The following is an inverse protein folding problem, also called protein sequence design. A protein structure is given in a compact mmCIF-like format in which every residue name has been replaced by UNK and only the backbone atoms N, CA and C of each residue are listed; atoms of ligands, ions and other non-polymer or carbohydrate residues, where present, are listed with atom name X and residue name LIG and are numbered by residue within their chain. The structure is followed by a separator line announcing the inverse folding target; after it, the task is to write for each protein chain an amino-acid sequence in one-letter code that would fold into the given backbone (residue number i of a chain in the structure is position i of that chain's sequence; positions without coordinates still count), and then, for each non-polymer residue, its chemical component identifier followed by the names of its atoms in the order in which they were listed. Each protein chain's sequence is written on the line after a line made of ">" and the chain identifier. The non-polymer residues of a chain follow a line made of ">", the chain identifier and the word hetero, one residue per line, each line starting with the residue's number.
data_IF_559585256780
#
_entry.id   IF_559585256780
#
_cell.length_a   1.000
_cell.length_b   1.000
_cell.length_c   1.000
_cell.angle_alpha   90.00
_cell.angle_beta   90.00
_cell.angle_gamma   90.00
#
_symmetry.space_group_name_H-M   'P 1'
#
loop_
_entity.id
_entity.type
_entity.pdbx_description
1 polymer ?
#
# COMPACT_ATOMS: atom_id res chain seq x y z
N UNK A 1 9.90 -41.15 -10.59
CA UNK A 1 8.72 -40.86 -10.84
C UNK A 1 8.06 -39.85 -10.20
N UNK A 2 8.51 -39.61 -8.55
CA UNK A 2 7.93 -38.94 -7.47
C UNK A 2 8.86 -37.24 -7.75
N UNK A 3 9.47 -37.31 -8.20
CA UNK A 3 10.21 -35.92 -8.59
C UNK A 3 9.49 -34.94 -9.77
N UNK A 4 8.73 -35.70 -10.86
CA UNK A 4 8.39 -34.82 -11.86
C UNK A 4 7.05 -34.56 -11.64
N UNK A 5 6.49 -34.96 -10.60
CA UNK A 5 4.67 -35.10 -10.08
C UNK A 5 5.24 -33.38 -9.31
N UNK A 6 6.13 -33.68 -8.31
CA UNK A 6 6.32 -32.04 -7.72
C UNK A 6 6.77 -31.36 -8.00
N UNK A 7 7.72 -31.05 -9.39
CA UNK A 7 8.01 -30.13 -10.36
C UNK A 7 6.32 -29.97 -11.22
N UNK A 8 5.41 -30.50 -11.57
CA UNK A 8 4.65 -30.13 -12.12
C UNK A 8 3.45 -29.70 -10.60
N UNK A 9 3.02 -29.54 -10.25
CA UNK A 9 2.85 -29.04 -8.52
C UNK A 9 2.81 -27.63 -8.32
N UNK A 10 4.64 -27.61 -8.29
CA UNK A 10 5.11 -26.15 -8.24
C UNK A 10 4.92 -25.57 -9.61
N UNK A 11 5.13 -26.22 -10.56
CA UNK A 11 4.00 -25.05 -12.11
C UNK A 11 2.92 -24.76 -11.58
N UNK A 12 2.28 -25.40 -11.40
CA UNK A 12 0.56 -25.41 -11.11
C UNK A 12 -0.16 -24.08 -9.98
N UNK A 13 0.94 -24.40 -8.93
CA UNK A 13 0.67 -22.90 -7.56
C UNK A 13 1.70 -22.05 -7.97
N UNK A 14 2.46 -21.89 -8.62
CA UNK A 14 3.12 -20.86 -8.86
C UNK A 14 2.47 -20.07 -10.42
N UNK A 15 1.85 -20.92 -11.11
CA UNK A 15 0.74 -20.18 -12.10
C UNK A 15 -0.76 -19.94 -11.57
N UNK A 16 -1.17 -20.26 -10.17
CA UNK A 16 -2.30 -20.15 -9.86
C UNK A 16 -2.08 -18.92 -8.98
N UNK A 17 -0.83 -18.63 -8.42
CA UNK A 17 -0.41 -17.51 -7.48
C UNK A 17 -0.41 -16.22 -8.28
N UNK A 18 -0.11 -16.59 -10.00
CA UNK A 18 0.43 -15.34 -11.09
C UNK A 18 -1.12 -14.98 -11.66
N UNK A 19 -2.09 -16.24 -11.66
CA UNK A 19 -3.43 -15.88 -12.06
C UNK A 19 -3.95 -15.48 -10.81
N UNK A 20 -3.92 -15.08 -9.53
CA UNK A 20 -4.75 -14.78 -8.34
C UNK A 20 -4.48 -13.58 -8.48
N UNK A 21 -2.65 -12.93 -8.77
CA UNK A 21 -2.08 -11.62 -8.98
C UNK A 21 -2.63 -11.37 -10.44
N UNK A 22 -3.05 -11.94 -11.22
CA UNK A 22 -3.47 -11.55 -12.11
C UNK A 22 -5.01 -10.47 -12.29
N UNK A 23 -6.00 -11.42 -11.63
CA UNK A 23 -7.45 -11.03 -11.53
C UNK A 23 -7.69 -10.21 -9.86
N UNK A 24 -5.77 -10.01 -9.16
CA UNK A 24 -6.13 -9.11 -8.09
C UNK A 24 -5.68 -7.93 -8.68
N UNK A 25 -4.81 -7.66 -10.17
CA UNK A 25 -4.40 -6.69 -10.56
C UNK A 25 -4.62 -5.83 -11.91
N UNK A 26 -5.30 -7.43 -12.58
CA UNK A 26 -5.76 -6.92 -14.02
C UNK A 26 -7.21 -5.73 -13.61
N UNK A 27 -7.47 -4.92 -14.55
CA UNK A 27 -8.67 -4.62 -15.32
C UNK A 27 -9.33 -6.03 -16.10
N UNK A 28 -9.91 -7.18 -15.65
CA UNK A 28 -11.07 -7.67 -16.13
C UNK A 28 -11.53 -7.33 -16.75
N UNK A 29 -11.83 -6.81 -18.32
CA UNK A 29 -12.37 -6.15 -19.07
C UNK A 29 -13.89 -6.79 -19.47
N UNK A 30 -14.53 -7.66 -18.62
CA UNK A 30 -15.60 -8.06 -18.48
C UNK A 30 -16.46 -7.28 -17.83
N UNK A 31 -16.84 -6.31 -18.21
CA UNK A 31 -17.50 -5.33 -18.05
C UNK A 31 -18.94 -5.24 -18.17
N UNK A 32 -19.66 -6.18 -18.11
CA UNK A 32 -20.97 -6.51 -18.06
C UNK A 32 -21.35 -6.95 -17.02
N UNK A 33 -21.07 -7.05 -16.01
CA UNK A 33 -21.48 -7.85 -14.57
C UNK A 33 -21.50 -7.05 -13.28
N UNK A 34 -20.65 -5.40 -13.86
CA UNK A 34 -20.18 -4.38 -12.79
C UNK A 34 -21.50 -2.74 -12.91
N UNK A 35 -21.76 -2.54 -11.87
CA UNK A 35 -22.77 -1.69 -13.08
C UNK A 35 -22.38 -0.23 -12.08
N UNK A 36 -21.10 -0.09 -11.58
CA UNK A 36 -20.22 1.19 -10.95
C UNK A 36 -18.36 0.42 -10.66
N UNK A 37 -17.91 1.91 -11.37
CA UNK A 37 -16.61 1.58 -11.38
C UNK A 37 -15.87 2.44 -10.40
N UNK A 38 -16.24 2.63 -8.70
CA UNK A 38 -16.39 3.62 -7.75
C UNK A 38 -15.37 2.30 -6.81
N UNK A 39 -15.48 1.08 -6.93
CA UNK A 39 -15.46 0.21 -5.76
C UNK A 39 -14.13 -0.62 -6.33
N UNK A 40 -13.48 -0.80 -7.70
CA UNK A 40 -12.51 -1.28 -7.98
C UNK A 40 -10.91 -0.57 -7.64
N UNK A 41 -11.27 0.57 -7.94
CA UNK A 41 -10.02 1.64 -7.15
C UNK A 41 -9.90 1.71 -5.30
N UNK A 42 -10.41 1.20 -5.12
CA UNK A 42 -10.96 1.43 -3.53
C UNK A 42 -10.30 -0.12 -3.23
N UNK A 43 -11.05 -1.10 -3.58
CA UNK A 43 -10.55 -2.47 -3.56
C UNK A 43 -9.02 -2.59 -3.54
N UNK A 44 -8.36 -1.94 -4.71
CA UNK A 44 -6.59 -1.80 -4.86
C UNK A 44 -6.15 -1.60 -3.62
N UNK A 45 -6.52 0.16 -3.25
CA UNK A 45 -5.89 0.89 -2.16
C UNK A 45 -6.34 -0.30 -0.97
N UNK A 46 -6.87 -1.09 -0.50
CA UNK A 46 -7.42 -2.24 0.62
C UNK A 46 -6.55 -3.11 0.75
N UNK A 47 -6.20 -3.99 -0.60
CA UNK A 47 -5.15 -4.67 -0.86
C UNK A 47 -3.36 -4.20 -0.80
N UNK A 48 -3.86 -3.28 -1.15
CA UNK A 48 -2.05 -2.31 -1.23
C UNK A 48 -2.04 -2.42 0.34
N UNK A 49 -2.53 -2.10 1.04
CA UNK A 49 -2.16 -1.20 2.86
C UNK A 49 -2.54 -2.84 3.51
N UNK A 50 -3.35 -3.86 2.96
CA UNK A 50 -2.73 -5.21 3.46
C UNK A 50 -1.65 -5.76 3.32
N UNK A 51 -1.27 -5.24 1.77
CA UNK A 51 0.28 -6.17 1.49
C UNK A 51 1.39 -5.35 2.56
N UNK A 52 1.09 -4.44 2.85
CA UNK A 52 2.16 -3.78 3.77
C UNK A 52 2.05 -4.42 4.85
N UNK A 53 0.68 -4.42 5.68
CA UNK A 53 0.96 -4.90 7.15
C UNK A 53 0.92 -6.79 7.18
N UNK A 54 0.96 -7.40 5.96
CA UNK A 54 1.10 -8.70 5.83
C UNK A 54 2.91 -9.14 5.39
N UNK A 55 3.63 -7.83 4.85
CA UNK A 55 4.94 -8.33 4.29
C UNK A 55 5.89 -7.89 4.81
N UNK A 56 5.80 -6.62 5.89
CA UNK A 56 6.72 -6.43 7.01
C UNK A 56 6.20 -6.91 8.34
N UNK A 57 7.50 -6.73 9.12
CA UNK A 57 8.19 -7.57 10.15
C UNK A 57 7.09 -7.28 11.43
N UNK A 58 6.25 -8.00 11.84
CA UNK A 58 5.34 -7.93 13.32
C UNK A 58 6.24 -7.93 14.64
N UNK A 59 7.25 -9.00 14.84
CA UNK A 59 7.28 -9.54 16.40
C UNK A 59 9.04 -9.51 15.65
N UNK A 60 9.78 -9.96 16.59
CA UNK A 60 11.31 -10.33 16.84
C UNK A 60 11.04 -11.54 16.57
N UNK A 61 9.66 -12.69 16.55
CA UNK A 61 10.04 -13.78 15.94
C UNK A 61 9.96 -13.87 14.61
N UNK A 62 9.59 -12.95 13.92
CA UNK A 62 9.69 -12.69 11.93
C UNK A 62 11.15 -12.60 11.58
N UNK A 63 12.34 -12.77 12.48
CA UNK A 63 13.94 -12.93 12.00
C UNK A 63 13.76 -14.59 11.40
N UNK A 64 12.75 -15.30 11.49
CA UNK A 64 13.06 -16.62 10.27
C UNK A 64 12.02 -15.83 8.81
N UNK A 65 11.84 -15.31 8.71
CA UNK A 65 10.90 -14.69 7.56
C UNK A 65 12.14 -13.91 6.82
N UNK A 66 12.88 -14.41 5.73
CA UNK A 66 13.97 -13.37 4.62
C UNK A 66 13.40 -12.05 3.77
N UNK A 67 11.98 -12.91 3.53
CA UNK A 67 11.06 -12.24 2.90
C UNK A 67 10.73 -10.52 3.62
N UNK A 68 10.15 -10.96 4.69
CA UNK A 68 9.62 -9.80 5.58
C UNK A 68 10.69 -9.07 5.86
N UNK A 69 11.97 -9.74 6.18
CA UNK A 69 13.40 -9.05 6.60
C UNK A 69 13.54 -7.70 5.14
N UNK A 70 13.63 -8.32 4.08
CA UNK A 70 13.81 -7.78 2.72
C UNK A 70 12.53 -6.51 2.39
N UNK A 71 11.65 -6.56 3.02
CA UNK A 71 10.24 -5.47 2.24
C UNK A 71 10.47 -4.62 3.61
N UNK A 72 10.83 -5.19 5.10
CA UNK A 72 11.22 -4.28 6.42
C UNK A 72 12.01 -3.24 5.73
N UNK A 73 13.14 -3.47 5.18
CA UNK A 73 14.79 -2.74 5.31
C UNK A 73 14.22 -1.66 3.76
N UNK A 74 13.59 -2.23 2.97
CA UNK A 74 13.12 -1.22 2.00
C UNK A 74 12.28 -0.13 2.62
N UNK A 75 11.18 -0.79 3.23
CA UNK A 75 10.13 0.54 4.31
C UNK A 75 11.01 1.26 5.23
N UNK A 76 11.75 0.79 5.77
CA UNK A 76 12.69 1.60 7.04
C UNK A 76 13.25 3.11 6.20
N UNK A 77 14.04 2.63 4.81
CA UNK A 77 14.69 3.57 3.94
C UNK A 77 13.89 4.07 3.50
N UNK A 78 12.70 3.95 2.83
CA UNK A 78 11.25 4.86 2.45
C UNK A 78 10.99 5.94 3.47
N UNK A 79 10.96 4.84 5.14
CA UNK A 79 10.11 5.61 6.25
C UNK A 79 11.08 6.80 6.08
N UNK A 80 12.59 7.11 5.77
CA UNK A 80 13.78 8.28 6.34
C UNK A 80 13.44 8.79 5.31
N UNK A 81 13.56 8.52 4.31
CA UNK A 81 13.32 9.29 2.71
C UNK A 81 11.84 10.53 3.16
N UNK A 82 11.24 10.07 3.33
CA UNK A 82 9.03 10.23 3.05
C UNK A 82 9.27 11.55 4.44
N UNK A 83 10.45 11.26 5.60
CA UNK A 83 10.06 12.12 6.81
C UNK A 83 10.82 12.93 6.45
N UNK A 84 11.56 13.19 5.73
CA UNK A 84 12.82 14.16 5.77
C UNK A 84 11.90 15.71 4.95
N UNK A 85 12.27 16.83 5.61
CA UNK A 85 11.29 18.11 4.97
C UNK A 85 12.35 18.44 4.21
N UNK A 86 13.12 17.58 3.13
CA UNK A 86 14.39 18.59 1.89
C UNK A 86 13.12 18.77 0.72
N UNK A 87 14.03 19.55 -0.20
CA UNK A 87 13.96 20.05 -1.87
C UNK A 87 14.56 18.93 -2.37
N UNK A 88 15.81 18.81 -1.83
CA UNK A 88 17.07 17.48 -2.11
C UNK A 88 16.72 16.46 -2.35
N UNK A 89 15.46 15.49 -3.37
CA UNK A 89 15.00 14.49 -3.79
C UNK A 89 16.04 13.79 -3.50
N UNK A 90 17.05 13.77 -4.44
CA UNK A 90 18.24 12.93 -5.02
C UNK A 90 18.91 12.57 -3.76
N UNK A 91 19.49 14.02 -2.62
CA UNK A 91 20.29 13.87 -1.67
C UNK A 91 19.55 13.08 -0.72
N UNK A 92 17.97 13.43 -0.37
CA UNK A 92 17.55 12.59 0.75
C UNK A 92 17.58 10.93 0.42
N UNK A 93 17.49 10.42 -0.91
CA UNK A 93 17.63 8.80 -0.64
C UNK A 93 18.89 8.68 -0.65
N UNK A 94 19.95 9.13 -0.84
CA UNK A 94 21.47 8.81 -0.42
C UNK A 94 21.50 8.87 0.79
N UNK A 95 20.96 9.38 1.99
CA UNK A 95 21.06 9.53 3.17
C UNK A 95 19.87 8.89 3.62
N UNK A 96 19.08 8.48 2.73
CA UNK A 96 17.67 7.27 3.69
C UNK A 96 18.66 5.87 3.31
N UNK A 97 19.88 5.71 2.50
CA UNK A 97 20.45 4.34 2.15
C UNK A 97 21.35 4.41 3.21
N UNK A 98 22.50 5.59 3.56
CA UNK A 98 23.20 5.28 4.48
C UNK A 98 23.00 5.24 5.88
N UNK A 99 21.95 6.05 6.39
CA UNK A 99 20.96 5.76 7.84
C UNK A 99 20.93 4.40 7.84
N UNK A 100 19.79 3.83 6.78
CA UNK A 100 19.66 2.39 6.83
C UNK A 100 20.52 1.36 7.12
N UNK A 101 21.82 1.50 6.33
CA UNK A 101 22.91 0.76 6.50
C UNK A 101 23.29 0.86 8.16
N UNK A 102 23.22 2.02 8.68
CA UNK A 102 23.74 1.81 9.90
C UNK A 102 22.71 0.92 10.89
N UNK A 103 21.65 0.84 10.47
CA UNK A 103 20.80 0.34 10.85
C UNK A 103 20.40 -1.30 10.67
N UNK A 104 20.77 -1.99 9.93
CA UNK A 104 20.93 -3.70 9.45
C UNK A 104 21.42 -4.14 10.70
N UNK A 105 22.04 -4.41 11.66
CA UNK A 105 22.40 -4.98 13.03
C UNK A 105 20.67 -5.03 13.86
N UNK A 106 19.90 -4.60 13.31
CA UNK A 106 18.55 -4.36 13.96
C UNK A 106 17.87 -5.62 13.39
N UNK A 107 17.07 -6.34 14.19
CA UNK A 107 15.90 -7.13 13.69
C UNK A 107 15.19 -6.31 12.85
N UNK A 108 14.23 -7.52 11.93
CA UNK A 108 12.88 -7.18 11.29
C UNK A 108 12.55 -5.89 11.66
N UNK A 109 11.64 -6.42 12.32
CA UNK A 109 10.34 -6.26 13.25
C UNK A 109 10.90 -4.04 13.57
N UNK A 110 11.68 -4.21 14.84
CA UNK A 110 12.24 -2.55 14.77
C UNK A 110 12.68 -1.98 13.26
N UNK A 111 12.72 -2.62 12.11
CA UNK A 111 13.09 -1.84 10.90
C UNK A 111 11.72 -1.41 10.62
N UNK A 112 10.68 -2.33 10.29
CA UNK A 112 9.24 -2.53 10.57
C UNK A 112 7.97 -1.31 10.79
N UNK A 113 8.35 -1.17 11.73
CA UNK A 113 7.54 -0.49 12.73
C UNK A 113 7.71 1.09 12.22
N UNK A 114 8.48 1.64 12.12
CA UNK A 114 7.93 3.11 11.34
C UNK A 114 7.40 3.42 10.54
N UNK A 115 7.69 1.92 9.65
CA UNK A 115 6.65 2.46 8.50
C UNK A 115 5.28 2.07 8.68
N UNK A 116 5.08 1.31 9.76
CA UNK A 116 3.55 1.05 9.92
C UNK A 116 2.99 2.26 10.61
N UNK A 117 3.84 2.89 11.28
CA UNK A 117 3.43 4.31 11.86
C UNK A 117 2.92 5.10 10.59
N UNK A 118 3.10 4.93 9.69
CA UNK A 118 3.34 6.12 8.41
C UNK A 118 2.22 5.63 8.36
N UNK A 119 1.92 3.95 7.36
CA UNK A 119 0.63 3.60 7.62
C UNK A 119 -1.07 3.83 8.12
N UNK A 120 -0.29 3.63 9.54
CA UNK A 120 -1.56 3.82 10.36
C UNK A 120 -2.02 5.08 10.50
N UNK A 121 -1.14 5.88 10.65
CA UNK A 121 -1.68 7.40 10.25
C UNK A 121 -2.33 7.34 9.29
N UNK A 122 -1.86 7.31 7.72
CA UNK A 122 -2.97 7.35 6.89
C UNK A 122 -4.36 6.28 6.56
N UNK A 123 -4.04 5.85 7.64
CA UNK A 123 -5.26 5.03 7.80
C UNK A 123 -6.57 5.88 8.57
N UNK A 124 -5.63 6.40 9.74
CA UNK A 124 -6.58 6.87 10.91
C UNK A 124 -7.25 8.16 9.46
N UNK A 125 -6.70 8.71 8.43
CA UNK A 125 -7.34 9.62 8.09
C UNK A 125 -8.35 9.05 6.97
N UNK A 126 -7.87 8.31 6.32
CA UNK A 126 -8.62 7.36 4.87
C UNK A 126 -9.68 6.15 5.18
N UNK A 127 -9.90 5.68 6.36
CA UNK A 127 -10.88 4.83 6.68
C UNK A 127 -12.35 5.04 6.40
N UNK A 128 -12.90 6.17 7.02
CA UNK A 128 -13.85 6.61 6.75
C UNK A 128 -14.30 6.79 5.63
N UNK A 129 -13.77 7.55 4.85
CA UNK A 129 -13.52 7.54 3.13
C UNK A 129 -13.67 6.18 2.38
N UNK A 130 -12.54 5.61 2.97
CA UNK A 130 -13.11 3.73 2.33
C UNK A 130 -14.24 3.01 2.55
N UNK A 131 -15.02 3.41 4.15
CA UNK A 131 -15.90 2.78 4.38
C UNK A 131 -17.74 3.17 3.58
N UNK A 132 -17.12 4.80 3.06
CA UNK A 132 -17.90 5.62 2.75
C UNK A 132 -18.60 5.17 1.50
N UNK A 133 -17.29 4.02 0.61
CA UNK A 133 -17.01 3.77 -1.04
C UNK A 133 -17.42 2.43 -0.64
N UNK A 134 -17.44 1.79 0.49
CA UNK A 134 -17.92 -0.11 0.30
C UNK A 134 -19.24 0.05 0.64
N UNK A 135 -19.86 1.31 1.71
CA UNK A 135 -21.42 1.33 2.01
C UNK A 135 -22.21 1.93 1.01
N UNK A 136 -21.64 2.77 -0.28
CA UNK A 136 -22.22 3.21 -1.56
C UNK A 136 -22.37 2.28 -2.76
N UNK A 137 -21.01 1.81 -3.18
CA UNK A 137 -20.34 1.79 -4.50
C UNK A 137 -20.43 0.39 -4.45
N UNK A 138 -21.11 -0.77 -4.21
CA UNK A 138 -20.65 -2.20 -4.08
C UNK A 138 -21.26 -2.82 -5.73
N UNK A 139 -20.21 -3.76 -6.10
CA UNK A 139 -20.02 -3.96 -7.18
C UNK A 139 -21.27 -4.05 -8.03
N UNK A 140 -22.49 -3.88 -7.75
CA UNK A 140 -23.80 -4.79 -8.01
C UNK A 140 -24.56 -3.33 -7.92
N UNK A 141 -24.11 -2.18 -7.33
CA UNK A 141 -24.76 -0.96 -7.24
C UNK A 141 -24.82 0.03 -8.52
N UNK A 142 -25.80 0.83 -8.84
CA UNK A 142 -26.05 1.59 -10.36
C UNK A 142 -25.26 2.50 -10.18
N UNK A 143 -24.15 3.03 -11.09
CA UNK A 143 -22.90 4.34 -10.84
C UNK A 143 -23.97 5.69 -10.85
N UNK A 144 -24.95 5.84 -10.51
CA UNK A 144 -26.20 7.22 -10.39
C UNK A 144 -26.25 6.91 -8.90
N UNK A 145 -26.65 5.77 -8.90
CA UNK A 145 -27.30 4.95 -7.18
C UNK A 145 -25.65 5.21 -6.44
N UNK A 146 -24.82 4.67 -6.59
CA UNK A 146 -23.45 5.04 -6.12
C UNK A 146 -23.26 6.41 -6.04
N UNK A 147 -23.23 7.36 -6.63
CA UNK A 147 -22.69 8.52 -6.86
C UNK A 147 -23.65 9.57 -5.50
N UNK A 148 -25.16 8.88 -6.03
CA UNK A 148 -26.09 9.42 -4.54
C UNK A 148 -25.85 9.04 -3.20
N UNK A 149 -25.59 7.97 -2.96
CA UNK A 149 -25.37 7.11 -1.82
C UNK A 149 -23.89 8.03 -1.48
N UNK A 150 -22.89 8.36 -2.04
CA UNK A 150 -21.59 8.57 -1.92
C UNK A 150 -21.65 9.77 -1.25
N UNK A 151 -22.08 10.71 -2.61
CA UNK A 151 -22.73 12.07 -1.26
C UNK A 151 -23.32 12.18 -0.49
N UNK A 152 -24.07 11.37 -0.24
CA UNK A 152 -24.94 11.89 0.94
C UNK A 152 -24.42 11.60 2.08
N UNK A 153 -23.67 10.20 2.13
CA UNK A 153 -22.48 10.06 3.28
C UNK A 153 -21.62 11.22 3.52
N UNK A 154 -20.91 11.69 2.35
CA UNK A 154 -19.97 12.13 2.72
C UNK A 154 -20.61 13.76 3.03
N UNK A 155 -21.29 14.08 2.43
CA UNK A 155 -22.49 15.45 3.19
C UNK A 155 -22.59 15.61 4.76
N UNK A 156 -23.10 13.98 4.80
CA UNK A 156 -23.37 13.76 6.13
C UNK A 156 -22.32 13.86 7.25
N UNK A 157 -21.41 12.97 7.14
CA UNK A 157 -20.02 13.18 7.66
C UNK A 157 -19.23 14.54 7.87
N UNK A 158 -19.61 15.11 6.71
CA UNK A 158 -18.68 16.64 6.98
C UNK A 158 -19.95 17.70 7.89
N UNK A 159 -21.10 17.35 7.91
CA UNK A 159 -22.27 18.32 8.79
C UNK A 159 -21.57 17.43 10.10
N UNK A 160 -21.36 16.49 10.78
CA UNK A 160 -21.03 15.68 11.95
C UNK A 160 -19.32 16.12 12.10
N UNK A 161 -18.72 15.83 11.24
CA UNK A 161 -17.22 16.48 11.42
C UNK A 161 -16.93 17.88 10.20
N UNK A 162 -16.86 19.01 10.56
CA UNK A 162 -16.55 19.67 9.77
C UNK A 162 -14.92 19.83 9.45
N UNK A 163 -14.78 20.03 8.08
CA UNK A 163 -13.72 19.59 7.90
C UNK A 163 -13.14 17.91 7.30
N UNK A 164 -14.17 17.19 6.79
CA UNK A 164 -14.23 15.90 6.22
C UNK A 164 -14.09 15.91 5.17
N UNK A 165 -13.99 16.58 4.52
CA UNK A 165 -13.55 16.72 2.77
C UNK A 165 -12.04 16.73 2.95
N UNK A 166 -11.27 17.01 3.72
CA UNK A 166 -9.89 17.08 3.35
C UNK A 166 -9.22 15.61 3.68
N UNK A 167 -10.31 14.66 4.72
CA UNK A 167 -10.11 13.17 4.14
C UNK A 167 -10.41 12.68 3.03
N UNK A 168 -11.50 12.87 2.64
CA UNK A 168 -11.87 12.67 0.93
C UNK A 168 -10.76 13.16 0.15
N UNK A 169 -9.58 14.23 0.47
CA UNK A 169 -8.76 14.48 -0.88
C UNK A 169 -7.72 13.46 -0.22
N UNK A 170 -7.68 13.37 0.98
CA UNK A 170 -5.98 12.29 1.25
C UNK A 170 -6.65 10.92 0.16
N UNK A 171 -7.59 10.29 0.82
CA UNK A 171 -8.52 9.25 0.15
C UNK A 171 -8.18 9.30 -1.43
N UNK A 172 -8.63 10.15 -2.29
CA UNK A 172 -8.48 9.93 -3.29
C UNK A 172 -7.09 10.07 -4.23
N UNK A 173 -6.07 11.42 -3.25
CA UNK A 173 -4.81 11.15 -3.85
C UNK A 173 -3.98 9.67 -3.32
N UNK A 174 -4.55 8.81 -2.62
CA UNK A 174 -3.52 7.59 -2.08
C UNK A 174 -4.45 6.79 -3.14
N UNK A 175 -5.82 6.60 -3.32
CA UNK A 175 -6.40 5.89 -4.05
C UNK A 175 -5.86 5.61 -5.38
N UNK A 176 -5.60 7.14 -5.96
CA UNK A 176 -5.29 7.35 -7.95
C UNK A 176 -3.83 7.18 -7.57
N UNK A 177 -3.02 7.05 -6.57
CA UNK A 177 -1.70 6.62 -6.27
C UNK A 177 -1.76 5.04 -6.58
N UNK A 178 -2.50 4.61 -5.75
CA UNK A 178 -2.43 3.01 -5.46
C UNK A 178 -2.34 1.94 -7.09
N UNK A 179 -3.19 3.30 -7.97
CA UNK A 179 -3.93 2.37 -8.85
C UNK A 179 -3.18 2.71 -9.67
N UNK A 180 -1.70 3.61 -10.15
CA UNK A 180 -0.73 3.68 -11.28
C UNK A 180 -0.27 2.50 -11.61
N UNK A 181 -0.08 2.47 -12.52
CA UNK A 181 0.29 1.22 -13.14
C UNK A 181 2.05 1.52 -12.72
N UNK A 182 2.82 2.22 -12.62
CA UNK A 182 3.89 1.87 -12.17
C UNK A 182 4.03 2.04 -10.62
N UNK A 183 2.75 2.01 -9.65
CA UNK A 183 2.90 1.79 -8.35
C UNK A 183 2.79 0.13 -8.40
N UNK A 184 1.59 -0.49 -9.17
CA UNK A 184 1.40 -1.89 -9.21
C UNK A 184 2.60 -2.56 -9.47
N UNK A 185 3.30 -2.03 -10.64
CA UNK A 185 4.44 -2.82 -10.98
C UNK A 185 5.59 -2.57 -9.60
N UNK A 186 5.26 -1.80 -9.14
CA UNK A 186 6.87 -2.09 -8.21
C UNK A 186 6.35 -2.16 -6.77
N UNK A 187 4.97 -2.62 -6.83
CA UNK A 187 4.66 -3.99 -5.65
C UNK A 187 4.93 -5.21 -6.24
N UNK A 188 4.23 -5.06 -7.48
CA UNK A 188 4.61 -6.62 -8.43
C UNK A 188 5.90 -6.97 -7.97
N UNK A 189 7.11 -6.26 -7.92
CA UNK A 189 8.99 -6.10 -7.91
C UNK A 189 9.05 -6.64 -6.55
N UNK A 190 8.91 -5.60 -5.80
CA UNK A 190 8.86 -5.43 -4.36
C UNK A 190 8.86 -7.00 -3.94
N UNK A 191 7.01 -7.77 -4.36
CA UNK A 191 6.89 -9.12 -3.74
C UNK A 191 7.89 -10.10 -4.67
N UNK A 192 7.87 -9.93 -5.88
CA UNK A 192 8.85 -10.88 -6.55
C UNK A 192 10.32 -10.60 -6.03
N UNK A 193 11.03 -9.78 -5.51
CA UNK A 193 12.51 -9.27 -5.33
C UNK A 193 12.38 -9.95 -3.74
N UNK A 194 11.30 -9.72 -2.84
CA UNK A 194 11.33 -10.23 -1.52
C UNK A 194 11.10 -11.55 -1.49
N UNK A 195 10.57 -12.45 -2.49
CA UNK A 195 10.36 -13.91 -2.54
C UNK A 195 11.47 -14.80 -3.24
N UNK A 196 12.28 -13.80 -3.52
CA UNK A 196 13.71 -14.79 -3.85
C UNK A 196 14.94 -14.67 -2.89
N UNK A 197 14.49 -13.77 -1.54
CA UNK A 197 15.32 -14.20 -0.18
C UNK A 197 16.38 -13.52 -0.36
N UNK A 198 16.48 -12.30 -0.93
CA UNK A 198 17.43 -11.28 -1.49
C UNK A 198 17.96 -10.17 0.03
N UNK A 199 19.27 -10.14 -0.01
CA UNK A 199 20.49 -9.73 1.18
C UNK A 199 19.62 -8.20 1.73
N UNK A 200 20.03 -7.74 2.49
CA UNK A 200 19.84 -6.28 3.01
C UNK A 200 20.42 -5.43 1.75
N UNK A 201 21.77 -5.81 1.36
CA UNK A 201 22.25 -5.05 0.46
C UNK A 201 21.70 -5.47 -1.05
N UNK A 202 20.98 -6.40 -1.23
CA UNK A 202 20.28 -5.73 -2.47
C UNK A 202 18.96 -5.62 -1.96
N UNK A 203 18.81 -5.65 -0.93
CA UNK A 203 17.12 -4.46 -0.48
C UNK A 203 17.51 -3.13 -0.40
N UNK A 204 18.36 -2.69 -0.32
CA UNK A 204 19.56 -1.25 0.23
C UNK A 204 19.69 -0.99 -1.75
N UNK A 205 20.17 -1.98 -2.45
CA UNK A 205 20.48 -1.54 -3.89
C UNK A 205 18.83 -1.31 -4.42
N UNK A 206 17.79 -2.19 -4.63
CA UNK A 206 16.83 -1.96 -5.06
C UNK A 206 15.98 -0.90 -3.98
N UNK A 207 15.93 -0.22 -3.15
CA UNK A 207 15.43 0.87 -2.91
C UNK A 207 15.73 2.07 -3.67
N UNK A 208 17.43 2.21 -3.91
CA UNK A 208 18.32 3.14 -4.43
C UNK A 208 17.57 3.33 -5.99
N UNK A 209 17.72 2.39 -6.13
CA UNK A 209 17.42 1.52 -7.74
C UNK A 209 16.00 2.37 -8.61
N UNK A 210 14.86 2.06 -7.36
CA UNK A 210 13.65 2.48 -7.47
C UNK A 210 13.44 3.88 -7.14
N UNK A 211 14.20 4.30 -6.35
CA UNK A 211 13.53 5.86 -5.55
C UNK A 211 14.74 6.46 -6.83
N UNK A 212 15.28 6.20 -7.71
CA UNK A 212 16.44 7.63 -8.54
C UNK A 212 15.82 7.57 -9.75
N UNK A 213 15.26 5.75 -10.20
CA UNK A 213 15.10 5.58 -11.54
C UNK A 213 13.93 5.33 -11.82
N UNK A 214 13.81 3.81 -11.30
CA UNK A 214 11.79 3.17 -12.18
C UNK A 214 10.76 3.33 -12.27
N UNK A 215 11.00 3.86 -10.15
CA UNK A 215 9.44 3.94 -9.80
C UNK A 215 9.68 5.74 -9.22
N UNK A 216 10.66 6.65 -9.46
CA UNK A 216 10.74 7.73 -9.00
C UNK A 216 9.66 8.48 -8.69
N UNK A 217 8.64 8.34 -8.98
CA UNK A 217 7.77 9.16 -8.96
C UNK A 217 6.33 8.33 -8.18
N UNK A 218 6.74 7.49 -8.12
CA UNK A 218 5.93 6.87 -6.83
C UNK A 218 6.14 7.13 -5.86
N UNK A 219 7.47 6.99 -5.29
CA UNK A 219 8.09 7.75 -4.33
C UNK A 219 7.81 8.99 -4.11
N UNK A 220 8.06 9.91 -5.01
CA UNK A 220 7.34 11.46 -4.78
C UNK A 220 6.29 11.62 -4.27
N UNK A 221 5.42 10.92 -5.19
CA UNK A 221 3.98 11.12 -4.86
C UNK A 221 3.25 10.77 -3.64
N UNK A 222 3.99 9.48 -2.99
CA UNK A 222 3.76 8.74 -1.92
C UNK A 222 4.17 9.58 -0.61
N UNK A 223 5.69 10.12 -0.88
CA UNK A 223 6.05 11.24 0.05
C UNK A 223 5.07 12.65 0.52
N UNK A 224 4.64 13.15 -1.02
CA UNK A 224 4.26 14.67 -1.16
C UNK A 224 2.52 13.88 -0.74
N UNK A 225 2.24 12.78 -0.08
CA UNK A 225 0.94 12.45 -0.13
C UNK A 225 0.97 12.26 1.66
N UNK A 226 2.33 11.86 2.27
CA UNK A 226 2.41 11.65 3.22
C UNK A 226 2.86 13.22 4.06
N UNK A 227 3.80 13.85 3.19
CA UNK A 227 4.12 14.99 4.31
C UNK A 227 2.63 16.32 3.91
N UNK A 228 1.86 15.74 3.39
CA UNK A 228 0.24 16.84 3.60
C UNK A 228 -0.78 15.90 4.97
N UNK A 229 -0.74 14.60 5.04
CA UNK A 229 -1.04 13.95 6.51
C UNK A 229 -0.37 14.38 7.54
N UNK A 230 1.00 14.16 6.90
CA UNK A 230 1.75 15.05 8.23
C UNK A 230 1.77 16.23 9.00
N UNK A 231 1.56 17.28 8.30
CA UNK A 231 1.59 18.40 7.93
C UNK A 231 0.06 19.30 8.53
N UNK A 232 -0.84 18.81 7.75
CA UNK A 232 -2.45 19.28 7.90
C UNK A 232 -2.77 18.64 8.83
N UNK A 233 -3.96 19.30 9.62
CA UNK A 233 -4.99 19.64 10.77
C UNK A 233 -6.31 18.31 9.99
N UNK A 234 -6.08 17.00 10.61
CA UNK A 234 -7.55 16.63 10.40
C UNK A 234 -7.98 15.78 11.48
N UNK A 235 -9.39 16.98 12.09
CA UNK A 235 -10.35 16.20 13.24
C UNK A 235 -11.35 15.63 12.89
N UNK A 236 -11.14 14.96 11.86
CA UNK A 236 -12.41 13.78 11.20
C UNK A 236 -11.84 12.91 11.35
N UNK A 237 -10.58 12.11 12.41
CA UNK A 237 -10.31 10.78 12.46
C UNK A 237 -11.12 9.53 13.13
N UNK A 238 -11.61 8.28 12.28
CA UNK A 238 -12.28 7.51 12.70
C UNK A 238 -11.37 6.21 13.67
N UNK A 239 -11.69 6.46 14.88
CA UNK A 239 -11.29 4.93 15.64
C UNK A 239 -12.14 3.81 15.23
N UNK A 240 -11.97 3.50 14.06
CA UNK A 240 -12.79 2.22 13.42
C UNK A 240 -12.26 1.03 12.88
N UNK A 241 -11.52 0.33 13.56
CA UNK A 241 -10.93 -0.81 13.11
C UNK A 241 -12.41 -1.89 12.91
N UNK A 242 -13.28 -1.65 11.56
CA UNK A 242 -14.34 -3.09 11.29
C UNK A 242 -13.81 -3.89 10.98
N UNK A 243 -13.30 -4.69 11.80
CA UNK A 243 -12.89 -6.15 11.34
C UNK A 243 -14.02 -6.99 10.15
N UNK A 244 -13.46 -6.63 9.16
CA UNK A 244 -13.57 -7.08 7.73
C UNK A 244 -13.23 -8.91 7.49
N UNK A 245 -13.56 -9.48 8.58
CA UNK A 245 -13.61 -11.20 8.34
C UNK A 245 -14.94 -11.23 7.54
N UNK A 246 -14.89 -11.20 6.28
CA UNK A 246 -15.82 -12.24 5.49
C UNK A 246 -16.82 -11.01 4.79
N UNK A 247 -16.71 -11.06 3.60
CA UNK A 247 -17.64 -11.07 2.28
C UNK A 247 -16.57 -11.72 1.30
#
# INVERSE_FOLDING_TARGET
>A
MIDKYNKRMRGIVILFTIVTACLAYGPDTESDCFRNSVWQPNNVLIKLLNFFYDSIALTSADTCFPQRRFVSVITFAKTILVSRNSTNFAGSIEIAKIETEKQLNKPAAPLAGPFRGIIDRLLNVIDQPINDVLASCKPETYDEECQIMLKHYRTRHEKQCKGYYKNVEVYNSITNWANQEDTIDYIEELTRRSNRKESDTEALDFFENAATKKYRNVYKEFRDIFMQVKNDFFNCNSLTFINTNCI
#
